data_IF_991409449503
#
_entry.id   IF_991409449503
#
_cell.length_a   1.000
_cell.length_b   1.000
_cell.length_c   1.000
_cell.angle_alpha   90.00
_cell.angle_beta   90.00
_cell.angle_gamma   90.00
#
_symmetry.space_group_name_H-M   'P 1'
#
loop_
_entity.id
_entity.type
_entity.pdbx_description
1 polymer ?
#
# COMPACT_ATOMS: atom_id res chain seq x y z
N UNK A 1 2.66 -57.09 -7.67
CA UNK A 1 3.18 -55.99 -7.69
C UNK A 1 2.21 -54.95 -7.85
N UNK A 2 1.74 -54.14 -6.29
CA UNK A 2 0.59 -52.96 -6.70
C UNK A 2 1.32 -51.77 -6.97
N UNK A 3 0.57 -51.68 -8.05
CA UNK A 3 1.61 -49.98 -8.70
C UNK A 3 1.24 -49.02 -7.72
N UNK A 4 2.43 -48.35 -7.27
CA UNK A 4 2.24 -46.92 -6.03
C UNK A 4 1.58 -45.96 -7.06
N UNK A 5 0.64 -45.78 -6.79
CA UNK A 5 -0.07 -43.98 -7.52
C UNK A 5 1.08 -43.45 -6.48
N UNK A 6 1.93 -42.63 -7.75
CA UNK A 6 2.68 -41.21 -6.87
C UNK A 6 1.64 -40.36 -6.32
N UNK A 7 1.23 -40.31 -5.28
CA UNK A 7 0.55 -39.20 -5.05
C UNK A 7 1.33 -37.79 -5.59
N UNK A 8 0.95 -36.54 -6.28
CA UNK A 8 0.69 -35.69 -7.02
C UNK A 8 1.62 -34.86 -5.46
N UNK A 9 2.49 -34.46 -5.96
CA UNK A 9 3.36 -33.71 -5.11
C UNK A 9 2.37 -32.34 -5.38
N UNK A 10 1.39 -31.61 -4.68
CA UNK A 10 1.18 -30.72 -4.52
C UNK A 10 1.76 -29.73 -3.72
N UNK A 11 2.79 -28.82 -4.60
CA UNK A 11 4.09 -27.98 -3.84
C UNK A 11 2.78 -27.29 -3.63
N UNK A 12 2.68 -26.99 -2.42
CA UNK A 12 2.31 -25.86 -1.79
C UNK A 12 3.13 -24.83 -1.65
N UNK A 13 3.11 -23.69 -2.83
CA UNK A 13 3.62 -22.26 -3.13
C UNK A 13 2.96 -21.82 -2.05
N UNK A 14 3.70 -21.54 -0.83
CA UNK A 14 3.58 -21.16 0.12
C UNK A 14 3.60 -19.68 0.08
N UNK A 15 2.71 -18.66 -0.65
CA UNK A 15 2.73 -17.39 -0.49
C UNK A 15 3.49 -16.58 0.64
N UNK A 16 4.51 -16.07 0.41
CA UNK A 16 5.37 -15.14 1.92
C UNK A 16 4.42 -14.82 2.77
N UNK A 17 4.68 -14.66 3.93
CA UNK A 17 3.66 -14.04 4.84
C UNK A 17 3.56 -12.34 4.81
N UNK A 18 5.37 -12.00 4.35
CA UNK A 18 5.66 -10.63 4.36
C UNK A 18 6.04 -10.89 2.96
N UNK A 19 5.75 -9.06 2.55
CA UNK A 19 6.05 -8.77 1.57
C UNK A 19 6.91 -6.80 0.97
N UNK A 20 7.42 -6.55 0.14
CA UNK A 20 8.08 -5.21 0.00
C UNK A 20 7.21 -4.85 -1.46
N UNK A 21 7.36 -3.49 -0.80
CA UNK A 21 6.42 -2.61 -2.09
C UNK A 21 7.81 -1.27 -2.31
N UNK A 22 8.42 -1.51 -3.55
CA UNK A 22 9.44 -0.73 -3.67
C UNK A 22 8.80 0.50 -5.09
N UNK A 23 8.91 1.44 -4.88
CA UNK A 23 8.20 2.61 -5.87
C UNK A 23 8.69 3.99 -6.17
N UNK A 24 8.95 4.25 -7.00
CA UNK A 24 9.90 5.51 -6.93
C UNK A 24 8.59 6.29 -8.22
N UNK A 25 8.58 7.37 -7.93
CA UNK A 25 7.17 8.53 -8.57
C UNK A 25 8.51 9.40 -9.00
N UNK A 26 8.87 9.70 -10.00
CA UNK A 26 9.26 10.76 -10.89
C UNK A 26 8.42 12.22 -10.94
N UNK A 27 8.54 13.58 -10.76
CA UNK A 27 7.97 14.16 -11.02
C UNK A 27 6.56 14.40 -10.13
N UNK A 28 6.85 14.47 -8.65
CA UNK A 28 5.96 14.29 -7.76
C UNK A 28 5.39 15.54 -7.49
N UNK A 29 6.12 17.05 -7.84
CA UNK A 29 5.42 18.22 -7.94
C UNK A 29 4.12 17.71 -8.73
N UNK A 30 3.82 17.30 -9.94
CA UNK A 30 2.78 17.53 -10.55
C UNK A 30 1.43 16.66 -10.34
N UNK A 31 1.73 15.65 -9.30
CA UNK A 31 0.50 14.25 -9.04
C UNK A 31 -0.72 15.49 -8.26
N UNK A 32 -1.56 14.71 -8.48
CA UNK A 32 -2.99 15.41 -8.08
C UNK A 32 -3.46 14.35 -7.43
N UNK A 33 -4.61 14.09 -6.79
CA UNK A 33 -5.77 13.65 -6.23
C UNK A 33 -5.71 12.25 -6.91
N UNK A 34 -5.46 11.81 -8.32
CA UNK A 34 -5.41 10.84 -9.34
C UNK A 34 -4.40 9.67 -8.76
N UNK A 35 -3.17 10.44 -8.40
CA UNK A 35 -2.09 9.83 -7.72
C UNK A 35 -1.23 9.02 -8.78
N UNK A 36 -0.46 8.14 -8.39
CA UNK A 36 0.08 6.71 -8.86
C UNK A 36 0.03 5.93 -8.27
N UNK A 37 -0.44 4.48 -8.74
CA UNK A 37 -0.44 3.34 -8.20
C UNK A 37 0.71 1.80 -8.99
N UNK A 38 0.98 1.67 -8.12
CA UNK A 38 2.13 0.48 -8.31
C UNK A 38 1.75 -0.96 -9.02
N UNK A 39 2.75 -1.50 -9.09
CA UNK A 39 1.81 -2.91 -9.47
C UNK A 39 1.81 -3.66 -8.47
N UNK A 40 0.38 -4.78 -8.56
CA UNK A 40 0.27 -5.04 -7.60
C UNK A 40 1.55 -6.58 -7.10
N UNK A 41 1.10 -6.85 -6.24
CA UNK A 41 2.16 -7.95 -5.43
C UNK A 41 1.32 -8.71 -4.39
N UNK A 42 1.59 -10.26 -4.12
CA UNK A 42 0.83 -11.30 -3.58
C UNK A 42 1.73 -11.16 -1.94
N UNK A 43 1.15 -11.32 -1.13
CA UNK A 43 1.09 -11.02 0.27
C UNK A 43 0.11 -11.88 1.24
N UNK A 44 0.52 -13.22 1.58
CA UNK A 44 -0.03 -13.90 2.40
C UNK A 44 -1.34 -14.55 1.44
N UNK A 45 -1.25 -14.36 0.26
CA UNK A 45 -2.44 -15.08 -0.27
C UNK A 45 -3.78 -13.79 -1.08
N UNK A 46 -3.18 -12.39 -0.73
CA UNK A 46 -4.04 -11.58 -0.61
C UNK A 46 -3.20 -10.15 -1.63
N UNK A 47 -3.72 -10.11 -3.15
CA UNK A 47 -3.73 -8.90 -3.84
C UNK A 47 -3.27 -7.89 -3.26
N UNK A 48 -2.15 -6.78 -3.01
CA UNK A 48 -1.90 -5.46 -2.63
C UNK A 48 -0.86 -4.63 -3.33
N UNK A 49 -1.59 -3.37 -3.62
CA UNK A 49 -1.09 -2.65 -4.18
C UNK A 49 -0.80 -1.21 -3.54
N UNK A 50 0.22 -0.40 -3.53
CA UNK A 50 0.26 1.08 -3.11
C UNK A 50 -0.11 2.15 -4.13
N UNK A 51 -0.41 3.14 -3.35
CA UNK A 51 -0.94 4.60 -4.13
C UNK A 51 -0.34 5.89 -3.49
N UNK A 52 0.24 6.78 -4.64
CA UNK A 52 1.14 8.12 -4.09
C UNK A 52 0.37 9.39 -4.91
N UNK A 53 -0.12 10.02 -3.75
CA UNK A 53 -0.75 11.28 -4.86
C UNK A 53 -0.70 12.85 -3.45
N UNK A 54 -0.53 13.69 -4.25
CA UNK A 54 -0.02 15.18 -3.83
C UNK A 54 -1.61 15.42 -3.33
N UNK A 55 -2.07 16.38 -2.38
CA UNK A 55 -3.29 17.07 -1.90
C UNK A 55 -2.71 18.14 -1.30
N UNK A 56 -3.61 19.37 -1.57
CA UNK A 56 -3.53 20.61 -1.10
C UNK A 56 -4.17 20.60 0.54
N UNK A 57 -3.44 21.02 1.93
CA UNK A 57 -4.29 20.66 2.98
C UNK A 57 -4.66 22.03 2.81
N UNK A 58 -5.90 22.16 2.97
CA UNK A 58 -6.94 23.22 3.86
C UNK A 58 -6.51 23.62 5.00
N UNK A 59 -6.14 24.31 5.28
CA UNK A 59 -5.71 25.23 7.19
C UNK A 59 -6.69 25.43 7.38
N UNK A 60 -7.25 24.25 7.77
CA UNK A 60 -8.99 25.18 9.02
C UNK A 60 -8.74 26.43 9.29
N UNK A 61 -7.51 26.92 9.61
CA UNK A 61 -7.72 28.63 9.51
C UNK A 61 -6.53 29.84 9.18
N UNK A 62 -7.32 30.15 8.38
CA UNK A 62 -6.98 31.63 7.42
C UNK A 62 -5.19 31.77 7.16
N UNK A 63 -5.14 32.37 5.58
CA UNK A 63 -4.48 33.09 5.10
C UNK A 63 -2.80 32.42 4.88
N UNK A 64 -2.34 32.42 3.85
CA UNK A 64 -1.26 31.94 3.49
C UNK A 64 0.01 30.73 3.40
N UNK A 65 -0.84 29.74 2.68
CA UNK A 65 0.12 29.03 1.72
C UNK A 65 -0.12 27.58 1.25
N UNK A 66 -0.30 27.55 -0.14
CA UNK A 66 -0.98 26.30 -0.31
C UNK A 66 0.09 25.23 0.25
N UNK A 67 0.01 24.55 1.55
CA UNK A 67 1.08 23.38 1.63
C UNK A 67 0.35 22.32 1.18
N UNK A 68 1.28 21.34 0.01
CA UNK A 68 1.61 20.56 -0.79
C UNK A 68 1.61 19.46 0.50
N UNK A 69 1.39 18.62 0.27
CA UNK A 69 1.10 17.52 1.04
C UNK A 69 1.50 15.87 0.08
N UNK A 70 2.38 15.05 0.27
CA UNK A 70 1.91 14.10 -0.37
C UNK A 70 1.88 12.49 0.61
N UNK A 71 0.78 12.11 0.18
CA UNK A 71 -0.06 10.86 0.76
C UNK A 71 0.34 9.47 0.21
N UNK A 72 0.74 8.45 0.89
CA UNK A 72 0.92 7.48 0.22
C UNK A 72 0.09 6.16 0.73
N UNK A 73 -0.78 5.55 0.33
CA UNK A 73 -1.69 4.50 0.30
C UNK A 73 -1.37 3.05 0.56
N UNK A 74 -1.32 2.31 1.73
CA UNK A 74 -1.93 0.82 1.14
C UNK A 74 -3.12 0.26 0.89
N UNK A 75 -3.28 -0.65 -0.31
CA UNK A 75 -4.55 -0.81 -0.78
C UNK A 75 -4.44 -2.32 -0.45
N UNK A 76 -5.92 -2.91 0.01
CA UNK A 76 -5.69 -4.44 -0.38
C UNK A 76 -6.86 -4.94 -1.28
N UNK A 77 -6.81 -5.53 -2.24
CA UNK A 77 -7.74 -5.99 -3.43
C UNK A 77 -8.14 -7.35 -3.48
N UNK A 78 -9.33 -6.99 -2.03
CA UNK A 78 -9.59 -8.80 -2.57
C UNK A 78 -11.36 -8.39 -2.29
N UNK A 79 -11.81 -7.73 -3.64
CA UNK A 79 -12.91 -6.85 -3.85
C UNK A 79 -13.99 -8.87 -4.39
N UNK A 80 -13.39 -9.32 -4.99
CA UNK A 80 -14.29 -10.59 -5.23
C UNK A 80 -14.14 -11.68 -3.89
N UNK A 81 -14.09 -11.35 -2.77
CA UNK A 81 -14.42 -12.42 -1.58
C UNK A 81 -15.57 -11.52 -1.08
N UNK A 82 -16.47 -12.31 -0.36
CA UNK A 82 -17.55 -11.58 0.31
C UNK A 82 -16.82 -12.41 1.73
N UNK A 83 -17.24 -11.28 2.93
CA UNK A 83 -16.60 -11.79 4.60
C UNK A 83 -15.14 -11.30 4.65
N UNK A 84 -14.58 -11.05 4.56
CA UNK A 84 -13.18 -11.26 5.03
C UNK A 84 -12.52 -9.80 5.78
N UNK A 85 -11.60 -10.36 6.59
CA UNK A 85 -10.99 -9.41 7.51
C UNK A 85 -9.61 -9.48 7.37
N UNK A 86 -8.57 -8.38 7.61
CA UNK A 86 -7.22 -9.13 7.21
C UNK A 86 -6.77 -7.62 8.05
N UNK A 87 -5.68 -8.10 9.00
CA UNK A 87 -5.02 -7.13 9.75
C UNK A 87 -3.25 -6.82 9.25
N UNK A 88 -2.79 -6.33 8.84
CA UNK A 88 -1.33 -6.34 8.54
C UNK A 88 -0.72 -5.16 9.37
N UNK A 89 0.95 -5.10 10.13
CA UNK A 89 1.68 -4.41 10.01
C UNK A 89 2.21 -3.67 8.80
N UNK A 90 2.39 -2.40 8.64
CA UNK A 90 2.76 -1.87 7.34
C UNK A 90 4.24 -0.84 7.73
N UNK A 91 5.32 -1.05 7.30
CA UNK A 91 6.51 0.10 7.77
C UNK A 91 6.58 0.63 6.42
N UNK A 92 6.70 2.04 6.08
CA UNK A 92 6.10 2.91 5.16
C UNK A 92 7.72 3.49 5.46
N UNK A 93 8.62 3.55 4.18
CA UNK A 93 9.66 4.36 4.61
C UNK A 93 9.89 5.42 3.33
N UNK A 94 9.55 6.74 3.18
CA UNK A 94 9.60 7.72 2.24
C UNK A 94 11.29 8.17 2.27
N UNK A 95 11.80 8.03 1.22
CA UNK A 95 13.31 8.79 1.34
C UNK A 95 13.02 9.70 -0.37
N UNK A 96 13.40 11.13 0.23
CA UNK A 96 13.97 12.23 -0.68
C UNK A 96 15.31 12.18 -1.27
N UNK A 97 15.19 12.49 -2.23
CA UNK A 97 16.42 11.81 -3.33
C UNK A 97 17.23 12.85 -3.22
N UNK A 98 17.37 14.01 -2.68
CA UNK A 98 18.30 14.88 -3.13
C UNK A 98 18.90 15.45 -1.70
N UNK A 99 18.17 15.00 -0.65
CA UNK A 99 18.61 15.73 0.83
C UNK A 99 19.04 14.65 1.87
N UNK A 100 18.87 13.25 1.11
CA UNK A 100 19.27 12.18 2.62
C UNK A 100 17.69 12.23 2.99
N UNK A 101 17.15 13.07 3.67
CA UNK A 101 16.15 12.97 4.82
C UNK A 101 15.01 11.35 4.26
N UNK A 102 14.96 11.03 5.51
CA UNK A 102 13.73 9.78 4.82
C UNK A 102 12.79 9.73 6.48
N UNK A 103 11.57 9.61 5.60
CA UNK A 103 10.46 9.48 6.89
C UNK A 103 10.02 7.88 7.04
N UNK A 104 10.46 7.27 8.29
CA UNK A 104 9.66 5.87 8.50
C UNK A 104 8.69 5.78 10.00
N UNK A 105 7.62 5.10 9.29
CA UNK A 105 6.39 5.32 9.67
C UNK A 105 5.70 4.00 9.94
N UNK A 106 5.62 3.39 11.15
CA UNK A 106 5.17 2.24 11.07
C UNK A 106 3.30 1.96 11.72
N UNK A 107 2.57 1.43 11.19
CA UNK A 107 1.28 1.33 11.53
C UNK A 107 0.61 -0.07 11.28
N UNK A 108 -0.36 -0.11 12.53
CA UNK A 108 -0.90 -1.52 12.52
C UNK A 108 -2.41 -1.26 11.44
N UNK A 109 -2.45 -1.82 10.44
CA UNK A 109 -4.09 -1.90 9.77
C UNK A 109 -5.00 -2.73 9.89
N UNK A 110 -6.06 -2.18 9.94
CA UNK A 110 -6.96 -3.11 10.15
C UNK A 110 -8.27 -3.22 8.59
N UNK A 111 -7.84 -3.85 7.84
CA UNK A 111 -8.96 -3.87 6.33
C UNK A 111 -10.03 -5.01 6.43
N UNK A 112 -11.32 -4.60 6.18
CA UNK A 112 -12.34 -5.82 6.24
C UNK A 112 -13.31 -5.15 5.04
N UNK A 113 -14.26 -6.17 4.57
CA UNK A 113 -15.30 -5.85 3.61
C UNK A 113 -16.21 -5.37 3.92
N UNK A 114 -16.09 -3.80 3.80
CA UNK A 114 -17.54 -2.72 3.69
C UNK A 114 -16.93 -1.41 3.95
N UNK A 115 -15.82 -1.05 4.63
CA UNK A 115 -14.77 -0.21 4.30
C UNK A 115 -14.37 0.32 2.88
N UNK A 116 -14.96 1.27 2.09
CA UNK A 116 -14.66 1.61 1.17
C UNK A 116 -13.90 0.97 0.11
N UNK A 117 -14.17 -0.39 -0.56
CA UNK A 117 -13.45 -1.05 -1.42
C UNK A 117 -11.86 -1.17 -1.45
N UNK A 118 -11.50 -0.13 -0.39
CA UNK A 118 -10.37 -0.26 -0.26
C UNK A 118 -9.35 0.78 0.96
N UNK A 119 -8.87 -0.44 1.93
CA UNK A 119 -8.80 0.43 3.01
C UNK A 119 -7.21 1.25 3.06
N UNK A 120 -7.59 2.56 3.31
CA UNK A 120 -6.75 3.58 3.14
C UNK A 120 -6.11 4.08 4.06
N UNK A 121 -4.62 3.98 3.95
CA UNK A 121 -4.15 4.66 5.62
C UNK A 121 -2.84 5.42 4.68
N UNK A 122 -2.76 6.77 5.21
CA UNK A 122 -1.95 7.48 4.50
C UNK A 122 -0.84 8.53 5.31
N UNK A 123 0.18 8.41 5.14
CA UNK A 123 1.15 9.12 5.44
C UNK A 123 1.19 10.63 4.79
N UNK A 124 1.39 11.88 5.71
CA UNK A 124 1.17 13.18 5.21
C UNK A 124 3.05 13.70 4.77
N UNK A 125 3.88 13.88 4.01
CA UNK A 125 4.97 14.45 4.53
C UNK A 125 4.60 16.01 3.36
N UNK A 126 4.74 17.54 4.54
CA UNK A 126 5.62 18.25 3.52
C UNK A 126 6.38 18.33 3.22
N UNK A 127 6.47 19.32 1.99
CA UNK A 127 7.87 19.10 0.92
C UNK A 127 8.24 20.33 2.18
#
# INVERSE_FOLDING_TARGET
PRKIRKRDEVEKRTTPPDGFIRFEVDHVSTLDLSGKYTDEIEVGGVPWMANVYQFDKADESSVAKEDKWLSVSLICLTNQVKNWRICVEAKYILVHPSNNKHLTIEKSHKFENGDDMRGHDFITWKE
#
